data_IF_356857954673
#
_entry.id   IF_356857954673
#
_cell.length_a   1.000
_cell.length_b   1.000
_cell.length_c   1.000
_cell.angle_alpha   90.00
_cell.angle_beta   90.00
_cell.angle_gamma   90.00
#
_symmetry.space_group_name_H-M   'P 1'
#
loop_
_entity.id
_entity.type
_entity.pdbx_description
1 polymer ?
#
# COMPACT_ATOMS: atom_id res chain seq x y z
N UNK A 1 23.12 -18.03 9.24
CA UNK A 1 21.56 -17.07 9.59
C UNK A 1 20.73 -17.54 8.34
N UNK A 2 19.08 -17.45 8.58
CA UNK A 2 18.40 -17.92 7.37
C UNK A 2 18.60 -16.64 6.25
N UNK A 3 18.79 -18.16 5.59
CA UNK A 3 18.38 -17.25 3.65
C UNK A 3 17.38 -16.79 3.76
N UNK A 4 17.13 -15.12 3.69
CA UNK A 4 15.97 -14.84 3.09
C UNK A 4 15.27 -14.77 1.80
N UNK A 5 13.88 -14.23 1.80
CA UNK A 5 13.26 -15.09 0.44
C UNK A 5 12.82 -13.32 0.01
N UNK A 6 12.84 -13.12 -1.24
CA UNK A 6 12.15 -11.71 -1.73
C UNK A 6 10.67 -12.52 -1.83
N UNK A 7 9.61 -11.14 -1.09
CA UNK A 7 8.17 -11.48 -1.43
C UNK A 7 7.62 -11.12 -2.17
N UNK A 8 8.16 -10.67 -3.82
CA UNK A 8 7.65 -10.39 -5.37
C UNK A 8 8.09 -11.85 -5.59
N UNK A 9 9.62 -11.71 -5.89
CA UNK A 9 10.01 -12.84 -6.91
C UNK A 9 10.59 -14.20 -6.39
N UNK A 10 10.16 -14.56 -4.86
CA UNK A 10 10.66 -15.67 -4.27
C UNK A 10 11.83 -16.17 -4.27
N UNK A 11 12.73 -14.95 -5.14
CA UNK A 11 14.55 -15.57 -4.88
C UNK A 11 14.49 -15.76 -3.81
N UNK A 12 16.05 -16.34 -3.44
CA UNK A 12 17.01 -16.87 -1.96
C UNK A 12 17.78 -15.83 -2.10
N UNK A 13 17.99 -14.58 -1.29
CA UNK A 13 18.98 -13.47 -0.77
C UNK A 13 20.10 -14.71 0.05
N UNK A 14 21.28 -14.69 -0.48
CA UNK A 14 22.25 -14.98 0.18
C UNK A 14 22.80 -14.08 1.48
N UNK A 15 23.58 -14.66 2.05
CA UNK A 15 24.43 -14.20 3.37
C UNK A 15 25.06 -13.03 2.39
N UNK A 16 25.58 -11.97 3.00
CA UNK A 16 26.06 -10.93 2.69
C UNK A 16 25.85 -10.41 1.17
N UNK A 17 24.53 -10.76 0.81
CA UNK A 17 23.69 -10.03 -0.42
C UNK A 17 22.84 -8.84 -0.10
N UNK A 18 22.77 -7.70 -0.90
CA UNK A 18 21.72 -6.65 -0.66
C UNK A 18 20.23 -6.50 -0.65
N UNK A 19 19.75 -6.50 0.23
CA UNK A 19 18.05 -6.59 0.52
C UNK A 19 17.59 -5.55 1.06
N UNK A 20 16.36 -5.45 0.77
CA UNK A 20 15.47 -4.06 1.39
C UNK A 20 14.17 -4.28 1.97
N UNK A 21 13.91 -3.70 3.00
CA UNK A 21 12.85 -3.97 3.87
C UNK A 21 11.80 -2.90 3.24
N UNK A 22 10.57 -3.44 2.80
CA UNK A 22 9.12 -2.22 2.45
C UNK A 22 8.60 -2.62 3.74
N UNK A 23 8.44 -1.55 4.29
CA UNK A 23 6.79 -1.18 5.58
C UNK A 23 6.19 0.10 4.71
N UNK A 24 4.90 -0.78 4.33
CA UNK A 24 3.76 -0.19 4.13
C UNK A 24 2.63 0.34 5.13
N UNK A 25 2.42 1.14 5.46
CA UNK A 25 1.39 1.69 6.47
C UNK A 25 -0.35 2.14 5.73
N UNK A 26 -1.38 1.55 5.80
CA UNK A 26 -2.48 2.38 5.96
C UNK A 26 -2.90 2.66 7.34
N UNK A 27 -3.53 3.85 7.13
CA UNK A 27 -4.00 5.44 8.01
C UNK A 27 -5.01 5.53 7.61
N UNK A 28 -6.61 5.03 8.02
CA UNK A 28 -7.57 5.82 8.27
C UNK A 28 -7.80 7.68 8.14
N UNK A 29 -7.64 7.93 7.13
CA UNK A 29 -7.89 9.55 7.21
C UNK A 29 -9.27 10.04 7.60
N UNK A 30 -9.53 10.23 8.98
CA UNK A 30 -10.77 10.95 9.43
C UNK A 30 -10.58 11.93 8.84
N UNK A 31 -11.54 13.17 8.62
CA UNK A 31 -11.82 14.49 7.83
C UNK A 31 -12.40 15.35 9.01
N UNK A 32 -12.85 14.80 10.18
CA UNK A 32 -13.57 15.52 11.02
C UNK A 32 -14.79 15.75 11.16
N UNK A 33 -15.56 15.69 9.53
CA UNK A 33 -16.71 15.91 9.19
C UNK A 33 -17.77 14.32 9.18
N UNK A 34 -18.65 14.49 10.74
CA UNK A 34 -19.58 13.16 10.62
C UNK A 34 -20.95 13.89 9.65
N UNK A 35 -21.35 13.54 8.73
CA UNK A 35 -22.69 13.81 7.93
C UNK A 35 -23.92 13.41 8.57
N UNK A 36 -24.51 13.68 9.34
CA UNK A 36 -25.04 13.16 10.22
C UNK A 36 -27.18 13.94 9.38
N UNK A 37 -27.18 12.77 8.83
CA UNK A 37 -28.28 13.10 8.37
C UNK A 37 -29.23 12.39 9.12
N UNK A 38 -30.14 13.16 9.73
CA UNK A 38 -31.86 13.01 10.59
C UNK A 38 -31.33 12.65 12.14
N UNK A 39 -32.40 12.28 12.51
CA UNK A 39 -32.34 12.35 14.77
C UNK A 39 -31.59 10.46 14.23
N UNK A 40 -30.41 11.15 14.81
CA UNK A 40 -29.38 10.32 15.36
C UNK A 40 -29.75 9.66 17.10
N UNK A 41 -29.39 8.41 17.31
CA UNK A 41 -29.58 8.16 18.77
C UNK A 41 -28.13 7.38 18.72
N UNK A 42 -27.42 8.41 19.75
CA UNK A 42 -25.68 7.95 19.66
C UNK A 42 -25.42 6.62 20.12
N UNK A 43 -26.25 6.28 21.08
CA UNK A 43 -26.97 5.12 21.67
C UNK A 43 -26.70 4.15 21.07
N UNK A 44 -26.97 4.16 20.09
CA UNK A 44 -27.90 2.89 19.43
C UNK A 44 -26.52 3.10 18.67
N UNK A 45 -25.62 3.96 18.09
CA UNK A 45 -24.89 3.50 17.16
C UNK A 45 -23.19 3.25 17.59
N UNK A 46 -23.11 3.51 19.26
CA UNK A 46 -22.00 3.02 19.55
C UNK A 46 -22.32 1.71 20.15
N UNK A 47 -23.62 1.21 20.39
CA UNK A 47 -24.21 -0.10 20.64
C UNK A 47 -23.30 -1.31 19.29
N UNK A 48 -24.13 -0.36 18.37
CA UNK A 48 -23.64 -1.28 16.95
C UNK A 48 -22.05 -1.34 17.04
N UNK A 49 -21.23 0.04 17.37
CA UNK A 49 -19.71 -0.92 17.49
C UNK A 49 -18.87 -1.53 18.29
N UNK A 50 -19.76 -1.48 19.41
CA UNK A 50 -19.48 -2.47 20.77
C UNK A 50 -19.73 -3.97 20.30
N UNK A 51 -20.69 -4.35 18.89
CA UNK A 51 -20.92 -5.70 18.85
C UNK A 51 -20.05 -6.04 17.90
N UNK A 52 -18.99 -5.06 17.06
CA UNK A 52 -17.79 -5.17 16.38
C UNK A 52 -16.84 -5.88 16.95
N UNK A 53 -16.11 -6.95 16.44
CA UNK A 53 -14.60 -7.20 16.85
C UNK A 53 -13.72 -6.45 17.08
N UNK A 54 -13.08 -5.91 17.99
CA UNK A 54 -11.64 -5.06 18.53
C UNK A 54 -10.94 -4.74 16.78
N UNK A 55 -10.28 -6.51 17.05
CA UNK A 55 -9.43 -6.59 16.15
C UNK A 55 -9.92 -6.19 14.64
N UNK A 56 -11.38 -6.27 13.84
CA UNK A 56 -11.92 -5.92 12.87
C UNK A 56 -12.30 -3.89 12.70
N UNK A 57 -12.19 -3.32 13.67
CA UNK A 57 -12.05 -2.07 14.08
C UNK A 57 -10.59 -1.21 13.56
N UNK A 58 -9.92 -2.44 14.59
CA UNK A 58 -8.31 -2.12 14.17
C UNK A 58 -7.73 -2.07 12.75
N UNK A 59 -8.48 -3.34 12.49
CA UNK A 59 -7.97 -3.77 10.38
C UNK A 59 -8.45 -2.33 9.50
N UNK A 60 -9.54 -1.67 10.13
CA UNK A 60 -10.04 -0.83 9.43
C UNK A 60 -9.68 0.55 9.37
N UNK A 61 -8.59 1.33 10.85
CA UNK A 61 -8.21 2.13 11.22
C UNK A 61 -6.70 2.34 10.97
N UNK A 62 -6.28 1.18 10.67
CA UNK A 62 -4.90 0.98 10.88
C UNK A 62 -4.11 -0.32 10.23
N UNK A 63 -3.28 -0.71 8.73
CA UNK A 63 -2.93 -1.72 8.88
C UNK A 63 -1.10 -1.08 7.97
N UNK A 64 -0.54 -2.37 8.84
CA UNK A 64 1.28 -2.41 8.73
C UNK A 64 1.41 -3.84 7.92
N UNK A 65 2.00 -3.61 6.96
CA UNK A 65 2.53 -4.63 6.04
C UNK A 65 4.14 -4.68 5.68
N UNK A 66 4.66 -5.57 6.07
CA UNK A 66 6.71 -6.00 5.84
C UNK A 66 6.57 -7.33 4.42
N UNK A 67 7.56 -6.46 4.19
CA UNK A 67 7.89 -7.04 3.01
C UNK A 67 9.79 -7.01 2.61
N UNK A 68 10.30 -8.33 2.39
CA UNK A 68 11.27 -7.93 1.69
C UNK A 68 11.63 -8.33 0.07
N UNK A 69 12.85 -7.18 -0.35
CA UNK A 69 12.92 -7.18 -1.44
C UNK A 69 13.99 -6.90 -1.88
N UNK A 70 14.80 -7.74 -3.24
CA UNK A 70 15.58 -7.67 -3.95
C UNK A 70 15.89 -6.66 -4.52
N UNK A 71 17.13 -6.42 -4.93
CA UNK A 71 17.21 -4.58 -5.63
C UNK A 71 16.60 -4.49 -6.74
N UNK A 72 16.83 -5.52 -7.41
CA UNK A 72 15.70 -5.51 -8.77
C UNK A 72 13.99 -5.31 -8.26
N UNK A 73 13.58 -5.89 -7.42
CA UNK A 73 11.93 -5.97 -7.37
C UNK A 73 11.73 -4.34 -6.57
N UNK A 74 12.84 -4.33 -5.77
CA UNK A 74 12.63 -2.78 -5.17
C UNK A 74 12.59 -1.73 -5.83
N UNK A 75 13.67 -1.45 -7.58
CA UNK A 75 13.30 -0.82 -8.55
C UNK A 75 11.77 -0.31 -8.90
N UNK A 76 11.40 -1.89 -9.87
CA UNK A 76 10.23 -2.40 -10.19
C UNK A 76 9.07 -1.41 -9.02
N UNK A 77 9.02 -1.66 -7.49
CA UNK A 77 8.14 -1.32 -6.91
C UNK A 77 8.15 0.46 -6.89
N UNK A 78 9.50 0.62 -6.70
CA UNK A 78 9.65 2.25 -6.54
C UNK A 78 9.21 3.00 -7.84
N UNK A 79 9.42 1.99 -8.92
CA UNK A 79 8.75 3.02 -10.34
C UNK A 79 7.20 2.92 -10.75
N UNK A 80 6.37 2.01 -9.90
CA UNK A 80 4.89 1.82 -9.88
C UNK A 80 4.53 1.27 -8.37
N UNK A 81 4.59 1.86 -7.55
CA UNK A 81 4.06 1.22 -5.96
C UNK A 81 2.88 0.29 -5.99
N UNK A 82 1.64 1.59 -6.60
CA UNK A 82 0.17 0.70 -6.93
C UNK A 82 -0.30 -0.09 -7.84
N UNK A 83 1.04 -0.24 -8.39
CA UNK A 83 0.51 -1.33 -9.84
C UNK A 83 -0.51 -0.82 -10.98
N UNK A 84 -0.43 0.76 -10.48
CA UNK A 84 -1.66 1.11 -11.69
C UNK A 84 -1.30 0.77 -13.33
N UNK A 85 -2.43 0.50 -13.80
CA UNK A 85 -2.01 0.41 -15.78
C UNK A 85 -1.49 1.64 -15.88
N UNK A 86 -0.30 1.58 -16.80
CA UNK A 86 0.55 2.60 -17.40
C UNK A 86 -0.91 3.21 -18.75
N UNK A 87 -1.79 3.94 -18.16
CA UNK A 87 -2.55 4.36 -19.41
C UNK A 87 -2.03 5.48 -20.18
N UNK A 88 -0.95 4.97 -21.13
CA UNK A 88 -0.52 6.06 -21.83
C UNK A 88 -0.47 5.05 -23.38
N UNK A 89 -1.14 5.89 -24.52
CA UNK A 89 -0.73 5.46 -26.05
C UNK A 89 0.78 5.95 -25.61
N UNK A 90 1.55 4.40 -25.79
CA UNK A 90 3.18 4.82 -26.18
C UNK A 90 2.63 5.41 -27.63
N UNK A 91 3.69 6.86 -27.93
CA UNK A 91 3.06 7.39 -28.89
C UNK A 91 4.30 6.48 -30.17
N UNK A 92 3.99 6.00 -31.23
CA UNK A 92 4.68 5.03 -31.86
C UNK A 92 5.97 5.48 -32.70
N UNK A 93 5.96 7.03 -32.38
CA UNK A 93 6.83 8.19 -32.87
C UNK A 93 7.14 9.27 -31.83
N UNK A 94 8.43 9.41 -32.10
CA UNK A 94 9.06 10.23 -30.98
C UNK A 94 8.91 11.83 -31.71
N UNK A 95 7.95 12.88 -32.13
CA UNK A 95 8.76 13.83 -32.73
C UNK A 95 9.92 14.29 -33.00
N UNK A 96 10.63 14.67 -33.55
CA UNK A 96 11.55 15.19 -34.32
C UNK A 96 11.84 16.49 -33.68
N UNK A 97 13.49 16.56 -32.53
CA UNK A 97 13.47 17.59 -31.91
C UNK A 97 14.09 18.39 -32.95
N UNK A 98 12.88 19.40 -32.27
CA UNK A 98 13.42 20.87 -32.88
C UNK A 98 14.64 21.55 -32.12
N UNK A 99 15.74 21.38 -33.23
CA UNK A 99 16.99 22.12 -32.83
C UNK A 99 16.61 23.74 -33.01
N UNK A 100 16.30 24.19 -31.70
CA UNK A 100 16.21 25.86 -31.58
C UNK A 100 17.99 26.51 -32.12
#
# INVERSE_FOLDING_TARGET
MPAKRCSRCQRIIGEGDLFYRLDIKVISGFDGIIKLGGHYDINAEIEKLKAYPEDLIEEEVYKEFHFILCPRCKEIYCSNPLHLGLDGEIPDHIPPVEDK
#
